data_IF_937941679302
#
_entry.id   IF_937941679302
#
_cell.length_a   1.000
_cell.length_b   1.000
_cell.length_c   1.000
_cell.angle_alpha   90.00
_cell.angle_beta   90.00
_cell.angle_gamma   90.00
#
_symmetry.space_group_name_H-M   'P 1'
#
loop_
_entity.id
_entity.type
_entity.pdbx_description
1 polymer ?
#
# COMPACT_ATOMS: atom_id res chain seq x y z
N UNK A 1 -11.50 0.10 17.06
CA UNK A 1 -10.52 -1.48 16.66
C UNK A 1 -11.37 -2.14 14.76
N UNK A 2 -12.61 -2.30 15.15
CA UNK A 2 -13.29 -3.02 14.13
C UNK A 2 -12.81 -2.36 12.33
N UNK A 3 -13.14 -1.39 12.42
CA UNK A 3 -13.06 -0.34 11.39
C UNK A 3 -11.87 0.30 10.44
N UNK A 4 -10.61 0.29 11.91
CA UNK A 4 -9.41 0.07 11.32
C UNK A 4 -9.09 -0.80 11.06
N UNK A 5 -9.49 -2.14 10.91
CA UNK A 5 -8.74 -3.68 10.02
C UNK A 5 -9.25 -3.79 9.01
N UNK A 6 -10.76 -3.03 8.89
CA UNK A 6 -11.30 -3.37 8.03
C UNK A 6 -11.03 -2.68 6.64
N UNK A 7 -10.20 -1.36 7.10
CA UNK A 7 -9.54 -0.36 6.29
C UNK A 7 -8.66 -0.80 6.08
N UNK A 8 -7.68 -1.23 6.53
CA UNK A 8 -6.34 -1.26 6.25
C UNK A 8 -5.81 -2.78 5.36
N UNK A 9 -6.98 -3.75 6.45
CA UNK A 9 -7.28 -5.37 5.51
C UNK A 9 -7.70 -5.28 4.19
N UNK A 10 -8.38 -4.42 3.61
CA UNK A 10 -9.00 -4.25 2.30
C UNK A 10 -8.25 -3.72 1.42
N UNK A 11 -7.68 -2.41 2.06
CA UNK A 11 -6.59 -1.44 1.00
C UNK A 11 -5.36 -2.31 0.65
N UNK A 12 -4.63 -3.22 1.80
CA UNK A 12 -3.53 -4.31 1.62
C UNK A 12 -3.96 -5.02 0.97
N UNK A 13 -5.21 -5.89 0.76
CA UNK A 13 -5.50 -7.05 0.25
C UNK A 13 -5.60 -6.36 -1.41
N UNK A 14 -6.14 -5.66 -1.41
CA UNK A 14 -6.92 -4.84 -3.04
C UNK A 14 -5.17 -4.51 -3.26
N UNK A 15 -4.11 -3.78 -3.01
CA UNK A 15 -2.48 -4.42 -3.29
C UNK A 15 -1.71 -5.37 -3.60
N UNK A 16 -2.27 -6.44 -3.00
CA UNK A 16 -1.76 -7.46 -3.30
C UNK A 16 -2.42 -8.28 -3.65
N UNK A 17 -3.60 -8.00 -4.22
CA UNK A 17 -3.60 -8.72 -5.78
C UNK A 17 -3.66 -8.51 -7.05
N UNK A 18 -3.22 -7.32 -6.98
CA UNK A 18 -2.76 -6.81 -8.47
C UNK A 18 -1.38 -6.87 -8.29
N UNK A 19 -0.47 -6.85 -7.34
CA UNK A 19 0.98 -7.20 -7.45
C UNK A 19 0.77 -8.68 -7.81
N UNK A 20 0.12 -9.40 -7.71
CA UNK A 20 0.26 -11.06 -7.96
C UNK A 20 -0.14 -11.15 -8.88
N UNK A 21 -2.07 -10.75 -9.57
CA UNK A 21 -1.93 -10.54 -11.08
C UNK A 21 -1.05 -9.91 -11.63
N UNK A 22 -0.56 -8.95 -11.54
CA UNK A 22 0.47 -8.15 -12.19
C UNK A 22 1.86 -9.21 -12.63
N UNK A 23 2.07 -9.59 -11.21
CA UNK A 23 3.27 -10.83 -11.26
C UNK A 23 2.99 -12.73 -12.35
N UNK A 24 1.41 -12.56 -12.55
CA UNK A 24 1.18 -13.53 -13.26
C UNK A 24 1.20 -13.09 -14.65
N UNK A 25 1.05 -12.04 -14.72
CA UNK A 25 1.46 -11.30 -16.64
C UNK A 25 0.04 -10.63 -16.99
N UNK A 26 -0.92 -10.41 -15.84
CA UNK A 26 -2.10 -9.36 -16.15
C UNK A 26 -1.21 -8.29 -16.37
N UNK A 27 -2.37 -7.34 -17.21
CA UNK A 27 -1.99 -5.83 -17.47
C UNK A 27 -3.13 -4.82 -17.08
N UNK A 28 -3.85 -5.56 -16.33
CA UNK A 28 -4.92 -4.81 -16.07
C UNK A 28 -4.85 -3.41 -15.10
N UNK A 29 -5.21 -2.24 -15.37
CA UNK A 29 -4.85 -0.84 -14.69
C UNK A 29 -3.36 -0.91 -14.76
N UNK A 30 -2.34 -1.59 -14.93
CA UNK A 30 -0.65 -1.48 -14.86
C UNK A 30 -0.27 -0.24 -15.48
N UNK A 31 -1.01 0.24 -16.45
CA UNK A 31 -0.64 1.87 -17.69
C UNK A 31 -1.16 2.53 -16.44
N UNK A 32 -1.84 2.68 -15.26
CA UNK A 32 -1.80 3.70 -14.43
C UNK A 32 -1.22 3.84 -13.24
N UNK A 33 -0.22 2.81 -13.52
CA UNK A 33 1.20 2.62 -12.22
C UNK A 33 2.00 3.65 -12.69
N UNK A 34 2.10 2.90 -14.24
CA UNK A 34 3.43 3.63 -14.92
C UNK A 34 4.08 3.46 -16.24
N UNK A 35 4.03 4.12 -17.18
CA UNK A 35 4.88 3.64 -18.45
C UNK A 35 5.91 2.73 -18.94
N UNK A 36 6.59 3.58 -17.61
CA UNK A 36 8.48 2.87 -17.25
C UNK A 36 7.90 0.95 -16.88
N UNK A 37 6.92 0.68 -16.58
CA UNK A 37 6.40 -0.51 -15.85
C UNK A 37 6.88 -2.07 -17.38
N UNK A 38 6.39 -1.42 -18.86
CA UNK A 38 6.24 -1.63 -20.05
C UNK A 38 7.79 -1.91 -20.54
N UNK A 39 8.82 -0.47 -20.32
CA UNK A 39 9.51 -0.72 -20.45
C UNK A 39 10.84 -1.66 -19.60
N UNK A 40 10.40 -2.23 -18.34
CA UNK A 40 11.07 -2.65 -17.54
C UNK A 40 10.69 -4.30 -17.80
N UNK A 41 9.27 -4.79 -18.00
CA UNK A 41 8.82 -5.50 -18.59
C UNK A 41 9.70 -6.59 -19.96
N UNK A 42 9.52 -5.39 -21.33
CA UNK A 42 10.42 -5.82 -21.96
C UNK A 42 11.89 -6.20 -21.46
N UNK A 43 12.89 -5.37 -20.92
CA UNK A 43 13.77 -5.53 -20.61
C UNK A 43 13.90 -7.05 -19.75
N UNK A 44 13.69 -7.00 -18.81
CA UNK A 44 13.27 -8.11 -17.57
C UNK A 44 12.82 -9.34 -17.88
N UNK A 45 11.96 -9.05 -18.99
CA UNK A 45 10.60 -10.61 -18.80
C UNK A 45 9.76 -11.24 -17.71
N UNK A 46 10.43 -12.36 -17.64
CA UNK A 46 9.89 -13.12 -16.30
C UNK A 46 10.67 -12.61 -14.90
N UNK A 47 11.82 -11.95 -14.81
CA UNK A 47 12.29 -11.52 -13.33
C UNK A 47 11.29 -10.61 -13.26
N UNK A 48 11.14 -9.35 -13.89
CA UNK A 48 9.71 -8.54 -13.94
C UNK A 48 8.88 -9.09 -12.86
N UNK A 49 8.07 -10.03 -13.58
CA UNK A 49 7.00 -10.96 -12.86
C UNK A 49 7.30 -11.57 -11.66
N UNK A 50 8.59 -12.49 -11.37
CA UNK A 50 8.77 -12.89 -10.53
C UNK A 50 8.96 -11.95 -9.10
N UNK A 51 9.54 -10.43 -9.24
CA UNK A 51 9.81 -9.48 -8.40
C UNK A 51 8.54 -8.82 -8.05
N UNK A 52 7.18 -8.97 -9.13
CA UNK A 52 5.97 -8.59 -8.71
C UNK A 52 5.07 -9.60 -7.79
N UNK A 53 5.44 -10.85 -7.94
CA UNK A 53 5.25 -12.22 -6.95
C UNK A 53 5.69 -11.54 -5.50
N UNK A 54 6.90 -11.38 -5.48
CA UNK A 54 7.67 -11.14 -4.33
C UNK A 54 6.78 -9.62 -3.26
N UNK A 55 6.30 -9.21 -4.10
CA UNK A 55 6.20 -7.83 -3.89
C UNK A 55 4.61 -7.88 -3.20
N UNK A 56 3.62 -8.90 -3.74
CA UNK A 56 3.03 -9.15 -3.54
C UNK A 56 2.77 -9.99 -2.11
N UNK A 57 3.99 -11.27 -1.73
CA UNK A 57 4.27 -11.75 -1.02
C UNK A 57 4.01 -10.76 0.58
N UNK A 58 5.66 -9.50 -0.24
CA UNK A 58 5.61 -8.97 1.49
C UNK A 58 4.39 -7.90 2.11
N UNK A 59 3.33 -7.37 0.44
CA UNK A 59 2.31 -6.17 0.95
C UNK A 59 1.17 -7.51 1.83
N UNK A 60 1.53 -8.73 0.98
CA UNK A 60 0.04 -9.69 2.44
C UNK A 60 0.71 -9.66 3.25
N UNK A 61 1.82 -10.15 3.93
CA UNK A 61 2.79 -10.44 4.72
C UNK A 61 1.94 -9.09 5.87
N UNK A 62 2.71 -7.74 5.35
CA UNK A 62 2.57 -6.03 5.86
C UNK A 62 0.73 -6.48 6.14
N UNK A 63 -0.06 -6.58 5.69
CA UNK A 63 -1.20 -6.46 5.91
C UNK A 63 -1.91 -8.04 6.75
N UNK A 64 -1.36 -8.65 6.36
CA UNK A 64 -1.49 -10.25 7.82
C UNK A 64 -1.32 -10.28 9.05
N UNK A 65 0.12 -10.32 9.35
CA UNK A 65 1.03 -10.08 10.06
C UNK A 65 0.39 -9.20 11.21
N UNK A 66 0.38 -8.20 11.12
CA UNK A 66 0.18 -7.41 12.41
C UNK A 66 -1.36 -7.77 13.23
N UNK A 67 -1.87 -8.49 12.38
CA UNK A 67 -3.54 -8.91 12.95
C UNK A 67 -3.26 -9.96 14.32
N UNK A 68 -2.60 -10.47 13.96
CA UNK A 68 -1.83 -11.23 15.47
C UNK A 68 -1.35 -10.84 16.73
N UNK A 69 -1.56 -9.30 16.71
CA UNK A 69 -1.33 -8.09 17.84
C UNK A 69 -2.12 -8.67 18.89
N UNK A 70 -3.56 -8.85 18.34
CA UNK A 70 -4.96 -8.69 18.63
C UNK A 70 -4.62 -9.69 20.26
N UNK A 71 -4.34 -11.30 19.83
CA UNK A 71 -4.50 -12.27 19.83
C UNK A 71 -3.46 -12.52 20.99
N UNK A 72 -1.95 -11.99 20.52
CA UNK A 72 -0.43 -12.16 21.17
C UNK A 72 0.18 -10.60 20.67
N UNK A 73 0.37 -10.08 22.09
CA UNK A 73 1.07 -9.08 21.70
C UNK A 73 2.61 -9.19 21.63
N UNK A 74 3.30 -8.68 20.51
CA UNK A 74 4.33 -8.99 20.16
C UNK A 74 4.86 -7.63 19.70
N UNK A 75 6.30 -6.65 20.44
CA UNK A 75 6.73 -5.64 20.40
C UNK A 75 7.16 -5.58 19.19
N UNK A 76 8.33 -6.26 18.28
CA UNK A 76 9.00 -6.12 17.27
C UNK A 76 7.72 -6.02 16.03
N UNK A 77 6.55 -6.90 15.71
CA UNK A 77 5.71 -6.23 14.83
C UNK A 77 4.67 -4.85 15.29
N UNK A 78 4.57 -4.77 16.72
CA UNK A 78 4.17 -3.59 16.90
C UNK A 78 4.92 -2.61 16.41
N UNK A 79 6.01 -2.66 16.40
CA UNK A 79 7.14 -0.80 16.05
C UNK A 79 7.10 -1.13 14.26
N UNK A 80 7.37 -2.15 14.07
CA UNK A 80 7.57 -2.84 12.77
C UNK A 80 6.12 -2.11 11.81
N UNK A 81 4.82 -2.58 12.45
CA UNK A 81 3.38 -1.98 11.88
C UNK A 81 3.39 -0.85 11.70
N UNK A 82 3.73 0.13 13.50
CA UNK A 82 3.88 1.11 13.54
C UNK A 82 4.55 2.20 12.20
N UNK A 83 5.43 1.86 11.92
CA UNK A 83 6.46 2.51 10.99
C UNK A 83 6.52 2.65 9.91
N UNK A 84 5.95 1.07 9.53
CA UNK A 84 5.15 0.93 8.16
C UNK A 84 3.82 1.76 7.94
N UNK A 85 3.01 2.03 8.97
CA UNK A 85 1.85 2.66 8.69
C UNK A 85 2.49 4.30 8.41
N UNK A 86 3.39 4.96 9.19
CA UNK A 86 3.66 5.94 8.76
C UNK A 86 4.69 6.25 7.34
N UNK A 87 5.20 5.56 7.24
CA UNK A 87 6.05 5.33 5.73
C UNK A 87 4.65 5.53 4.66
N UNK A 88 3.28 4.26 5.07
CA UNK A 88 2.43 4.35 4.29
C UNK A 88 2.04 5.50 4.01
N UNK A 89 1.60 5.92 4.55
CA UNK A 89 1.21 7.39 4.95
C UNK A 89 1.47 8.27 4.61
N UNK A 90 2.70 9.08 4.59
CA UNK A 90 3.48 9.77 4.08
C UNK A 90 3.98 9.64 2.44
N UNK A 91 4.08 8.36 2.31
CA UNK A 91 4.50 7.70 0.67
C UNK A 91 3.14 7.93 -0.04
N UNK A 92 2.36 7.27 0.96
CA UNK A 92 0.68 7.11 -0.10
C UNK A 92 -0.10 8.72 -0.35
N UNK A 93 -0.05 9.63 0.71
CA UNK A 93 -0.20 11.07 1.12
C UNK A 93 0.37 11.69 0.40
N UNK A 94 1.97 12.06 0.11
CA UNK A 94 2.51 12.85 -0.22
C UNK A 94 2.05 12.61 -1.79
N UNK A 95 2.29 11.68 -2.43
CA UNK A 95 2.31 11.12 -4.20
C UNK A 95 0.62 11.35 -4.28
N UNK A 96 -0.46 10.92 -3.34
CA UNK A 96 -1.79 11.86 -3.88
C UNK A 96 -1.86 12.62 -3.85
N UNK A 97 -1.23 14.10 -3.14
CA UNK A 97 -0.99 15.32 -3.39
C UNK A 97 -0.58 15.90 -4.40
N UNK A 98 0.78 14.87 -5.01
CA UNK A 98 1.24 15.16 -6.16
C UNK A 98 0.47 15.00 -6.98
N UNK A 99 0.28 14.03 -7.36
CA UNK A 99 -1.42 13.46 -8.48
C UNK A 99 -1.98 14.90 -8.46
N UNK A 100 -2.76 15.10 -7.60
CA UNK A 100 -3.97 16.34 -7.78
C UNK A 100 -3.16 17.08 -8.10
N UNK A 101 -1.51 17.59 -7.94
CA UNK A 101 -1.13 19.43 -8.12
C UNK A 101 -1.06 18.74 -9.35
N UNK A 102 -0.47 17.81 -10.49
CA UNK A 102 -0.39 17.68 -11.61
C UNK A 102 -1.45 17.66 -12.20
N UNK A 103 -2.59 17.02 -11.73
CA UNK A 103 -4.04 17.06 -12.75
C UNK A 103 -4.96 18.63 -12.50
N UNK A 104 -4.36 19.60 -11.47
CA UNK A 104 -4.89 20.81 -11.62
C UNK A 104 -3.77 22.08 -12.21
N UNK A 105 -2.46 21.13 -12.85
CA UNK A 105 -1.34 21.84 -13.56
C UNK A 105 -0.67 22.91 -13.13
N UNK A 106 -0.41 22.72 -11.92
CA UNK A 106 0.27 23.47 -10.63
C UNK A 106 1.99 22.97 -10.92
N UNK A 107 1.94 21.96 -11.13
CA UNK A 107 2.88 21.01 -11.43
C UNK A 107 3.33 20.23 -12.79
N UNK A 108 4.11 19.86 -13.26
CA UNK A 108 4.77 19.14 -14.63
C UNK A 108 3.90 17.83 -14.32
N UNK A 109 2.95 17.54 -15.45
CA UNK A 109 2.26 16.65 -15.70
C UNK A 109 2.77 15.08 -16.80
N UNK A 110 3.53 14.24 -17.02
CA UNK A 110 4.38 13.86 -18.46
C UNK A 110 3.23 12.70 -18.79
N UNK A 111 2.40 12.17 -17.58
CA UNK A 111 1.30 11.18 -18.40
C UNK A 111 0.06 11.07 -17.41
N UNK A 112 -0.72 11.07 -18.29
CA UNK A 112 -2.19 11.80 -17.57
C UNK A 112 -2.55 10.19 -17.36
N UNK A 113 -2.67 9.26 -17.31
CA UNK A 113 -3.04 7.28 -16.99
C UNK A 113 -2.09 7.14 -15.84
N UNK A 114 -0.99 7.15 -15.45
CA UNK A 114 -0.09 7.13 -14.15
C UNK A 114 -0.32 8.16 -13.25
N UNK A 115 -0.86 9.81 -13.45
CA UNK A 115 -1.14 10.63 -13.03
C UNK A 115 -2.24 10.26 -11.91
N UNK A 116 -3.40 10.19 -12.91
CA UNK A 116 -4.73 9.54 -12.14
C UNK A 116 -4.42 8.44 -11.61
N UNK A 117 -3.88 7.37 -11.75
CA UNK A 117 -3.76 5.75 -11.18
C UNK A 117 -3.10 6.50 -9.66
N UNK A 118 -1.88 7.91 -9.77
CA UNK A 118 -1.66 7.73 -8.31
C UNK A 118 -2.50 8.92 -7.78
N UNK A 119 -3.21 10.00 -8.43
CA UNK A 119 -4.33 10.91 -7.69
C UNK A 119 -5.64 9.80 -6.91
N UNK A 120 -5.72 8.86 -7.77
CA UNK A 120 -7.02 8.48 -6.95
C UNK A 120 -6.84 6.75 -6.68
N UNK A 121 -6.42 5.97 -7.32
CA UNK A 121 -6.45 4.49 -7.08
C UNK A 121 -5.38 4.18 -6.44
N UNK A 122 -3.99 4.22 -6.89
CA UNK A 122 -2.84 3.82 -5.92
C UNK A 122 -2.53 4.53 -4.77
N UNK A 123 -2.37 5.27 -4.66
CA UNK A 123 -1.60 6.48 -3.90
C UNK A 123 -2.13 6.36 -2.66
N UNK A 124 -3.94 6.60 -2.93
CA UNK A 124 -4.90 6.98 -1.85
C UNK A 124 -4.92 5.65 -1.27
N UNK A 125 -4.72 4.37 -1.77
CA UNK A 125 -5.12 3.23 -1.15
C UNK A 125 -4.24 2.93 -0.18
N UNK A 126 -3.02 3.20 -0.74
CA UNK A 126 -1.43 3.07 0.06
C UNK A 126 -1.94 4.07 1.37
N UNK A 127 -2.16 5.14 1.29
CA UNK A 127 -3.12 6.21 2.23
C UNK A 127 -3.95 5.50 3.08
N UNK A 128 -4.93 5.12 2.86
CA UNK A 128 -6.08 4.36 3.82
C UNK A 128 -5.71 3.24 4.36
N UNK A 129 -4.57 2.39 3.38
CA UNK A 129 -4.07 1.17 4.35
C UNK A 129 -2.94 1.60 5.34
N UNK A 130 -2.42 3.03 5.59
CA UNK A 130 -1.42 3.39 6.73
C UNK A 130 -2.50 3.92 7.33
N UNK A 131 -3.58 4.78 7.52
CA UNK A 131 -4.41 5.38 8.27
C UNK A 131 -4.83 4.26 9.16
N UNK A 132 -5.58 3.06 8.70
CA UNK A 132 -6.00 2.15 8.88
C UNK A 132 -4.98 0.96 9.78
N UNK A 133 -4.13 0.83 9.26
CA UNK A 133 -2.74 0.34 10.22
C UNK A 133 -2.76 0.90 11.11
N UNK A 134 -2.09 2.13 11.00
CA UNK A 134 -2.03 3.07 12.24
C UNK A 134 -3.21 3.45 13.45
N UNK A 135 -4.37 3.47 12.80
CA UNK A 135 -5.53 3.54 14.11
C UNK A 135 -5.18 2.06 14.66
N UNK A 136 -5.29 1.34 13.94
CA UNK A 136 -5.32 -0.40 14.43
C UNK A 136 -4.31 -0.33 15.51
N UNK A 137 -3.04 -0.30 15.52
CA UNK A 137 -1.73 -0.38 16.02
C UNK A 137 -1.90 0.75 17.46
N UNK A 138 -2.39 1.83 17.09
CA UNK A 138 -2.65 3.14 18.91
C UNK A 138 -3.69 2.53 19.19
N UNK A 139 -4.89 1.72 18.74
CA UNK A 139 -5.92 0.88 19.37
C UNK A 139 -5.41 0.23 20.45
N UNK A 140 -4.35 -0.78 19.90
CA UNK A 140 -4.03 -1.49 20.85
C UNK A 140 -3.23 -1.08 21.76
N UNK A 141 -2.74 -0.16 21.76
CA UNK A 141 -1.98 0.57 22.62
C UNK A 141 -2.29 1.12 23.67
N UNK A 142 -3.71 1.65 23.74
CA UNK A 142 -4.79 2.04 24.77
C UNK A 142 -5.38 0.92 25.59
N UNK A 143 -5.63 -0.47 24.44
CA UNK A 143 -6.17 -1.40 25.24
C UNK A 143 -5.19 -1.82 26.55
N UNK A 144 -3.83 -1.87 26.02
CA UNK A 144 -2.88 -2.50 27.14
C UNK A 144 -2.80 -1.68 28.22
N UNK A 145 -2.84 -0.13 27.75
CA UNK A 145 -2.44 0.37 29.18
C UNK A 145 -3.41 0.08 30.21
N UNK A 146 -5.01 0.32 29.99
CA UNK A 146 -6.01 -0.09 30.66
C UNK A 146 -6.14 -1.16 31.50
N UNK A 147 -5.29 -2.18 31.48
CA UNK A 147 -5.57 -3.31 32.35
C UNK A 147 -4.30 -3.80 32.69
N UNK A 148 -3.27 -2.69 32.47
CA UNK A 148 -2.22 -3.17 33.40
C UNK A 148 -2.12 -2.35 34.26
#
# INVERSE_FOLDING_TARGET
MKKYISLFVIAGIVHTLFSLYWGLGGNAGLITVGSWVFTLSARFGIWMNMALIVVALIKFGATVIPLNLTNHFDKRIYYISLAGSVFLILYGGINTIVGWLKLFKIIENHNYFSTIGQAFVWDPLFLLWGIGLLGYVLSLHKFMIKYD
#
